data_IF_312482605069
#
_entry.id   IF_312482605069
#
_cell.length_a   1.000
_cell.length_b   1.000
_cell.length_c   1.000
_cell.angle_alpha   90.00
_cell.angle_beta   90.00
_cell.angle_gamma   90.00
#
_symmetry.space_group_name_H-M   'P 1'
#
loop_
_entity.id
_entity.type
_entity.pdbx_description
1 polymer ?
#
# COMPACT_ATOMS: atom_id res chain seq x y z
N UNK A 1 -34.24 23.60 9.94
CA UNK A 1 -32.70 23.59 10.18
C UNK A 1 -31.73 23.72 9.30
N UNK A 2 -30.94 24.38 8.74
CA UNK A 2 -30.51 23.79 7.39
C UNK A 2 -28.67 22.89 8.00
N UNK A 3 -28.65 21.73 7.57
CA UNK A 3 -27.29 21.26 7.76
C UNK A 3 -26.49 21.89 7.13
N UNK A 4 -25.17 22.82 8.19
CA UNK A 4 -24.34 23.12 7.75
C UNK A 4 -23.13 22.50 7.87
N UNK A 5 -23.15 22.30 6.01
CA UNK A 5 -21.96 21.69 5.51
C UNK A 5 -20.90 22.30 5.72
N UNK A 6 -19.79 21.32 6.71
CA UNK A 6 -18.39 21.78 6.69
C UNK A 6 -17.63 21.69 5.25
N UNK A 7 -17.48 22.55 5.13
CA UNK A 7 -16.46 22.06 3.72
C UNK A 7 -14.99 21.78 4.61
N UNK A 8 -15.11 20.78 3.78
CA UNK A 8 -13.42 19.95 4.11
C UNK A 8 -12.47 21.08 3.24
N UNK A 9 -11.46 21.26 3.62
CA UNK A 9 -10.21 22.41 4.04
C UNK A 9 -9.60 21.77 2.19
N UNK A 10 -9.02 22.86 1.70
CA UNK A 10 -8.34 22.15 0.64
C UNK A 10 -6.96 21.63 0.32
N UNK A 11 -7.14 20.10 0.31
CA UNK A 11 -6.07 19.38 0.68
C UNK A 11 -5.37 19.17 -1.19
N UNK A 12 -4.09 18.89 -1.21
CA UNK A 12 -3.37 18.90 -1.85
C UNK A 12 -2.15 18.45 -1.93
N UNK A 13 -2.09 17.35 -2.85
CA UNK A 13 -0.26 16.69 -2.57
C UNK A 13 -0.13 15.95 -1.62
N UNK A 14 -0.48 14.55 -1.77
CA UNK A 14 0.17 13.26 -0.73
C UNK A 14 0.52 12.01 -0.99
N UNK A 15 1.44 11.76 -0.94
CA UNK A 15 1.70 10.63 -0.70
C UNK A 15 1.57 9.32 0.41
N UNK A 16 0.68 8.25 0.59
CA UNK A 16 0.49 7.63 1.73
C UNK A 16 0.62 6.19 1.13
N UNK A 17 0.58 5.36 1.66
CA UNK A 17 1.01 4.33 1.51
C UNK A 17 0.41 2.84 2.53
N UNK A 18 0.56 1.09 2.75
CA UNK A 18 0.00 0.28 3.28
C UNK A 18 0.98 -0.95 3.15
N UNK A 19 1.01 -1.90 4.47
CA UNK A 19 0.85 -2.03 5.81
C UNK A 19 0.72 -3.65 6.14
N UNK A 20 1.68 -4.40 7.44
CA UNK A 20 2.11 -3.87 8.73
C UNK A 20 2.94 -5.42 9.05
N UNK A 21 3.93 -5.30 9.56
CA UNK A 21 4.63 -6.68 10.54
C UNK A 21 5.85 -6.82 11.63
N UNK A 22 5.58 -7.20 12.54
CA UNK A 22 7.25 -8.07 13.37
C UNK A 22 6.56 -8.81 14.60
N UNK A 23 8.18 -9.85 14.59
CA UNK A 23 8.77 -10.37 15.64
C UNK A 23 8.40 -11.82 16.44
N UNK A 24 8.54 -12.93 16.65
CA UNK A 24 9.16 -13.68 17.78
C UNK A 24 8.92 -13.92 19.19
N UNK A 25 8.50 -15.67 19.37
CA UNK A 25 8.75 -16.07 20.45
C UNK A 25 7.56 -16.24 22.33
N UNK A 26 7.31 -17.06 22.35
CA UNK A 26 7.91 -18.87 22.50
C UNK A 26 6.60 -19.52 22.95
N UNK A 27 6.20 -20.99 23.09
CA UNK A 27 5.38 -21.71 22.60
C UNK A 27 4.57 -22.61 23.80
N UNK A 28 3.17 -22.50 22.80
CA UNK A 28 2.68 -23.81 23.49
C UNK A 28 1.01 -24.45 24.21
N UNK A 29 0.75 -25.42 23.09
CA UNK A 29 -0.85 -25.76 24.20
C UNK A 29 -2.10 -25.25 23.35
N UNK A 30 -3.00 -25.11 22.62
CA UNK A 30 -3.99 -25.90 22.68
C UNK A 30 -5.22 -25.29 22.15
N UNK A 31 -6.20 -25.81 21.27
CA UNK A 31 -7.44 -25.89 20.97
C UNK A 31 -7.84 -24.41 19.83
N UNK A 32 -8.03 -25.17 18.42
CA UNK A 32 -8.78 -24.04 17.90
C UNK A 32 -10.45 -23.80 18.66
N UNK A 33 -10.39 -22.41 19.42
CA UNK A 33 -11.35 -21.44 19.27
C UNK A 33 -12.05 -20.49 18.26
N UNK A 34 -13.33 -20.33 18.15
CA UNK A 34 -13.57 -19.30 17.31
C UNK A 34 -14.20 -18.07 17.60
N UNK A 35 -12.58 -17.19 17.33
CA UNK A 35 -12.11 -16.14 17.78
C UNK A 35 -13.54 -14.72 16.92
N UNK A 36 -14.24 -14.34 17.81
CA UNK A 36 -15.03 -13.23 17.38
C UNK A 36 -13.66 -12.52 16.57
N UNK A 37 -14.28 -11.42 15.15
CA UNK A 37 -13.72 -10.48 14.76
C UNK A 37 -12.68 -9.35 16.00
N UNK A 38 -11.78 -9.61 16.64
CA UNK A 38 -11.02 -8.91 17.35
C UNK A 38 -9.71 -8.05 16.85
N UNK A 39 -10.55 -7.07 16.27
CA UNK A 39 -9.65 -6.17 15.55
C UNK A 39 -8.24 -5.75 16.35
N UNK A 40 -7.46 -6.09 16.05
CA UNK A 40 -5.83 -6.08 17.04
C UNK A 40 -5.74 -4.66 17.06
N UNK A 41 -5.44 -4.01 17.85
CA UNK A 41 -4.77 -2.42 18.06
C UNK A 41 -3.63 -2.42 17.17
N UNK A 42 -3.04 -0.73 16.97
CA UNK A 42 -1.59 -0.93 16.19
C UNK A 42 -0.63 -0.91 17.12
N UNK A 43 -0.52 -1.06 18.63
CA UNK A 43 0.41 -1.47 19.22
C UNK A 43 0.52 -2.56 19.71
N UNK A 44 -0.08 -3.67 18.89
CA UNK A 44 -0.19 -5.38 19.27
C UNK A 44 1.06 -5.88 18.16
N UNK A 45 1.44 -4.60 16.80
CA UNK A 45 1.59 -5.27 15.71
C UNK A 45 3.00 -4.61 15.15
N UNK A 46 2.84 -2.88 15.50
CA UNK A 46 3.82 -2.41 14.89
C UNK A 46 4.28 -1.26 16.23
N UNK A 47 5.69 -0.39 15.81
CA UNK A 47 6.36 0.50 16.18
C UNK A 47 6.13 1.84 15.33
N UNK A 48 6.17 3.02 16.05
CA UNK A 48 6.20 4.46 15.55
C UNK A 48 8.26 4.56 15.11
N UNK A 49 8.77 4.56 14.21
CA UNK A 49 10.04 4.49 13.98
C UNK A 49 10.28 6.00 14.07
N UNK A 50 9.50 6.92 13.32
CA UNK A 50 10.27 8.17 13.30
C UNK A 50 8.96 9.15 13.78
N UNK A 51 9.66 10.95 13.80
CA UNK A 51 8.19 11.46 14.15
C UNK A 51 7.46 11.67 14.92
N UNK A 52 7.55 11.26 16.13
CA UNK A 52 6.41 10.98 17.30
C UNK A 52 5.54 11.42 17.57
N UNK A 53 5.79 12.90 17.13
CA UNK A 53 4.69 13.85 17.60
C UNK A 53 4.15 14.55 16.22
N UNK A 54 4.29 13.87 14.82
CA UNK A 54 3.29 13.61 14.04
C UNK A 54 2.57 12.25 13.75
N UNK A 55 2.90 11.41 14.48
CA UNK A 55 2.16 10.12 14.37
C UNK A 55 0.63 9.81 15.72
N UNK A 56 -0.26 10.44 15.64
CA UNK A 56 -1.52 10.58 16.31
C UNK A 56 -2.51 9.82 16.73
N UNK A 57 -2.68 8.95 17.63
CA UNK A 57 -4.02 7.91 17.73
C UNK A 57 -5.28 9.21 17.75
N UNK A 58 -6.40 8.52 17.67
CA UNK A 58 -7.82 8.55 17.89
C UNK A 58 -7.99 8.59 19.31
N UNK A 59 -9.09 9.74 20.13
CA UNK A 59 -9.50 9.44 21.43
C UNK A 59 -9.76 7.91 22.25
N UNK A 60 -10.20 7.04 21.29
CA UNK A 60 -10.45 5.50 20.92
C UNK A 60 -9.58 5.10 21.02
N UNK A 61 -8.40 5.01 20.43
CA UNK A 61 -7.00 3.92 20.39
C UNK A 61 -7.39 3.63 18.93
N UNK A 62 -8.47 3.86 17.85
CA UNK A 62 -8.62 2.81 16.90
C UNK A 62 -8.37 3.56 15.66
N UNK A 63 -8.04 4.17 15.17
CA UNK A 63 -7.57 5.31 14.46
C UNK A 63 -6.12 5.77 14.29
N UNK A 64 -5.57 5.75 13.31
CA UNK A 64 -3.79 6.68 13.07
C UNK A 64 -3.91 7.43 12.69
N UNK A 65 -3.42 8.31 12.85
CA UNK A 65 -3.28 9.21 11.26
C UNK A 65 -1.44 10.05 11.18
N UNK A 66 -1.33 10.13 10.29
CA UNK A 66 0.13 10.36 10.04
C UNK A 66 -0.02 11.91 9.44
N UNK A 67 0.89 12.56 10.12
CA UNK A 67 0.90 13.97 9.19
C UNK A 67 1.91 14.65 8.94
N UNK A 68 1.45 15.41 7.97
CA UNK A 68 3.13 16.03 7.07
C UNK A 68 2.56 17.21 7.01
N UNK A 69 3.91 18.13 7.75
CA UNK A 69 3.56 19.48 7.67
C UNK A 69 4.66 20.23 7.11
N UNK A 70 4.99 21.55 7.41
CA UNK A 70 6.09 22.25 7.23
C UNK A 70 7.17 22.10 8.38
N UNK A 71 7.13 21.53 9.42
CA UNK A 71 7.89 21.08 10.32
C UNK A 71 8.38 19.48 10.27
N UNK A 72 7.83 18.42 9.81
CA UNK A 72 8.33 17.36 9.43
C UNK A 72 9.57 17.55 8.48
N UNK A 73 10.22 17.30 9.14
CA UNK A 73 11.84 17.20 8.95
C UNK A 73 12.40 16.63 7.45
N UNK A 74 11.89 15.47 7.58
CA UNK A 74 11.85 14.71 6.32
C UNK A 74 10.79 13.54 6.58
N UNK A 75 10.00 12.92 5.81
CA UNK A 75 9.65 11.83 5.10
C UNK A 75 9.99 10.14 6.27
N UNK A 76 8.20 9.78 5.89
CA UNK A 76 7.61 8.23 6.83
C UNK A 76 7.86 8.01 5.01
N UNK A 77 7.67 6.37 5.57
CA UNK A 77 7.43 5.32 4.17
C UNK A 77 6.61 4.31 4.57
N UNK A 78 5.87 3.64 4.08
CA UNK A 78 5.15 2.00 3.38
C UNK A 78 5.32 1.45 2.59
N UNK A 79 6.34 0.20 2.81
CA UNK A 79 6.20 -0.83 1.82
C UNK A 79 6.54 -1.80 3.12
N UNK A 80 5.87 -3.09 2.39
CA UNK A 80 6.90 -4.22 2.45
C UNK A 80 8.39 -4.18 1.93
N UNK A 81 9.25 -4.77 2.78
CA UNK A 81 10.78 -4.31 2.22
C UNK A 81 11.71 -5.26 3.36
N UNK A 82 12.47 -5.86 2.84
CA UNK A 82 13.63 -6.09 3.97
C UNK A 82 14.87 -5.13 3.97
N UNK A 83 15.68 -5.16 4.94
CA UNK A 83 15.89 -3.95 5.66
C UNK A 83 17.60 -3.88 4.35
N UNK A 84 17.42 -4.25 3.53
CA UNK A 84 18.92 -4.23 2.61
C UNK A 84 18.93 -3.42 1.10
N UNK A 85 19.89 -3.55 0.33
CA UNK A 85 20.10 -2.91 -1.03
C UNK A 85 19.79 -4.05 -1.60
N UNK A 86 19.50 -5.33 -1.80
CA UNK A 86 18.89 -6.29 -1.51
C UNK A 86 17.86 -6.36 -2.02
N UNK A 87 17.12 -5.63 -1.47
CA UNK A 87 15.39 -5.83 -0.24
C UNK A 87 14.71 -6.27 -1.94
N UNK A 88 13.77 -6.90 -1.06
CA UNK A 88 12.45 -7.54 -1.71
C UNK A 88 11.30 -6.67 -1.43
N UNK A 89 10.62 -5.96 -2.27
CA UNK A 89 9.78 -4.87 -1.90
C UNK A 89 8.60 -4.69 -2.74
N UNK A 90 7.37 -4.44 -1.92
CA UNK A 90 5.90 -4.37 -2.47
C UNK A 90 5.08 -2.97 -2.21
N UNK A 91 4.57 -2.39 -2.72
CA UNK A 91 3.84 -1.08 -2.69
C UNK A 91 2.41 -0.72 -3.28
N UNK A 92 1.64 0.02 -2.07
CA UNK A 92 0.80 0.66 -2.33
C UNK A 92 1.12 2.63 -2.55
N UNK A 93 0.94 3.06 -3.56
CA UNK A 93 1.54 4.65 -3.21
C UNK A 93 0.14 5.53 -4.25
N UNK A 94 -0.08 5.98 -3.00
CA UNK A 94 -1.04 6.82 -3.24
C UNK A 94 -0.60 8.10 -3.71
N UNK A 95 -0.89 8.12 -5.11
CA UNK A 95 -0.26 9.63 -6.09
C UNK A 95 -1.15 10.53 -5.50
N UNK A 96 -1.24 12.03 -4.43
CA UNK A 96 -2.19 12.99 -4.59
C UNK A 96 -2.80 13.55 -5.78
N UNK A 97 -3.05 14.71 -5.58
CA UNK A 97 -3.49 15.18 -6.38
C UNK A 97 -3.98 16.89 -6.59
N UNK A 98 -4.31 17.65 -7.29
CA UNK A 98 -4.78 18.82 -6.77
C UNK A 98 -6.18 18.83 -6.14
N UNK A 99 -6.63 19.33 -5.58
CA UNK A 99 -8.35 19.47 -5.31
C UNK A 99 -9.23 19.66 -6.60
N UNK A 100 -10.54 18.25 -6.34
CA UNK A 100 -10.98 18.30 -7.39
C UNK A 100 -10.81 17.62 -8.31
N UNK A 101 -9.46 16.91 -8.21
CA UNK A 101 -8.93 15.84 -9.68
C UNK A 101 -8.63 14.68 -8.80
N UNK A 102 -8.56 13.65 -9.09
CA UNK A 102 -8.56 12.38 -8.53
C UNK A 102 -7.18 11.96 -8.38
N UNK A 103 -7.05 10.80 -6.99
CA UNK A 103 -5.86 10.12 -6.77
C UNK A 103 -5.53 8.77 -7.72
N UNK A 104 -4.51 8.87 -8.18
CA UNK A 104 -3.92 7.71 -8.79
C UNK A 104 -3.14 7.05 -7.82
N UNK A 105 -3.34 5.40 -7.40
CA UNK A 105 -3.07 4.29 -6.90
C UNK A 105 -1.79 3.66 -7.51
N UNK A 106 -0.24 3.73 -7.77
CA UNK A 106 0.36 3.21 -7.87
C UNK A 106 0.71 2.43 -7.34
N UNK A 107 1.31 0.53 -7.88
CA UNK A 107 1.54 -0.19 -7.44
C UNK A 107 3.01 -0.96 -7.75
N UNK A 108 4.01 -1.13 -6.99
CA UNK A 108 5.11 -1.62 -7.46
C UNK A 108 5.93 -3.19 -6.99
N UNK A 109 6.80 -3.61 -7.29
CA UNK A 109 7.39 -4.86 -7.00
C UNK A 109 8.98 -4.91 -7.18
N UNK A 110 9.71 -4.92 -6.57
CA UNK A 110 11.41 -4.90 -6.49
C UNK A 110 11.51 -6.17 -6.03
N UNK A 111 12.52 -7.18 -6.85
CA UNK A 111 12.85 -8.31 -6.42
C UNK A 111 14.83 -8.49 -5.94
N UNK A 112 15.38 -8.40 -5.11
CA UNK A 112 16.88 -8.27 -4.83
C UNK A 112 17.42 -6.97 -5.40
N UNK A 113 16.48 -5.84 -4.69
CA UNK A 113 16.59 -4.37 -4.97
C UNK A 113 16.41 -3.78 -6.58
N UNK A 114 15.88 -5.03 -7.35
CA UNK A 114 15.49 -4.62 -8.61
C UNK A 114 13.83 -3.59 -8.83
N UNK A 115 13.51 -2.86 -8.52
CA UNK A 115 11.98 -2.83 -9.10
C UNK A 115 11.64 -2.07 -10.82
N UNK A 116 11.04 -1.22 -10.66
CA UNK A 116 10.78 -0.62 -12.52
C UNK A 116 9.49 -1.29 -12.45
N UNK A 117 8.53 -2.33 -12.01
CA UNK A 117 7.24 -3.19 -12.10
C UNK A 117 5.78 -1.71 -11.91
N UNK A 118 5.85 -0.45 -11.68
CA UNK A 118 4.99 0.08 -11.72
C UNK A 118 3.88 -0.20 -12.47
N UNK A 119 2.55 -0.09 -11.73
CA UNK A 119 1.57 0.31 -12.18
C UNK A 119 0.51 1.27 -11.84
N UNK A 120 -0.30 1.74 -12.76
CA UNK A 120 -1.15 2.84 -11.83
C UNK A 120 -2.04 3.33 -12.46
N UNK A 121 -3.42 3.33 -11.23
CA UNK A 121 -4.84 3.15 -12.00
C UNK A 121 -5.37 4.45 -11.04
N UNK A 122 -6.80 4.50 -11.45
CA UNK A 122 -7.36 5.52 -11.00
C UNK A 122 -8.18 4.25 -9.92
N UNK A 123 -9.09 4.68 -8.82
CA UNK A 123 -9.78 4.26 -8.12
C UNK A 123 -11.22 4.05 -8.87
N UNK A 124 -12.19 3.30 -8.07
CA UNK A 124 -13.42 3.37 -8.45
C UNK A 124 -14.71 4.72 -7.76
N UNK A 125 -13.89 4.62 -6.32
CA UNK A 125 -14.62 5.56 -5.52
C UNK A 125 -12.92 7.11 -5.36
N UNK A 126 -13.66 8.23 -4.84
CA UNK A 126 -12.60 8.91 -3.92
C UNK A 126 -12.69 8.61 -2.48
N UNK A 127 -10.98 8.32 -2.54
CA UNK A 127 -10.28 7.70 -1.02
C UNK A 127 -10.46 8.76 -0.36
N UNK A 128 -10.55 9.86 -0.45
CA UNK A 128 -10.76 10.84 0.86
C UNK A 128 -11.96 11.21 1.90
N UNK A 129 -13.30 10.22 1.16
CA UNK A 129 -14.73 9.87 2.09
C UNK A 129 -14.82 9.18 2.75
N UNK A 130 -14.06 7.87 2.27
CA UNK A 130 -14.64 6.99 3.66
C UNK A 130 -13.48 5.47 3.43
N UNK A 131 -12.93 4.94 4.61
CA UNK A 131 -12.35 4.20 4.63
C UNK A 131 -12.30 2.81 3.77
N UNK A 132 -11.58 2.46 2.86
CA UNK A 132 -10.85 1.29 2.14
C UNK A 132 -10.14 0.35 2.42
N UNK A 133 -10.52 -1.19 2.08
CA UNK A 133 -9.22 -2.20 2.50
C UNK A 133 -8.31 -2.10 1.39
N UNK A 134 -7.14 -2.22 2.06
CA UNK A 134 -5.90 -2.48 1.13
C UNK A 134 -5.16 -4.07 1.20
N UNK A 135 -4.60 -4.54 0.48
CA UNK A 135 -4.04 -6.13 1.34
C UNK A 135 -3.30 -5.85 0.04
N UNK A 136 -1.94 -6.61 0.40
CA UNK A 136 -0.64 -6.98 -0.30
C UNK A 136 -0.60 -8.27 -1.40
N UNK A 137 -1.89 -8.99 -1.04
CA UNK A 137 -2.33 -9.56 -2.59
C UNK A 137 -2.77 -8.92 -3.34
N UNK A 138 -2.65 -7.46 -3.31
CA UNK A 138 -2.80 -6.58 -4.92
C UNK A 138 -4.01 -6.19 -4.47
N UNK A 139 -5.00 -6.58 -3.25
CA UNK A 139 -6.56 -6.01 -3.38
C UNK A 139 -7.05 -4.66 -2.80
N UNK A 140 -7.69 -4.05 -3.88
CA UNK A 140 -8.62 -2.99 -2.97
C UNK A 140 -9.98 -3.50 -2.82
N UNK A 141 -10.45 -3.13 -1.54
CA UNK A 141 -11.69 -3.84 -0.64
C UNK A 141 -11.71 -5.34 -1.22
N UNK A 142 -12.57 -6.03 -2.15
CA UNK A 142 -12.66 -7.35 -2.68
C UNK A 142 -12.05 -7.57 -4.24
N UNK A 143 -11.70 -6.52 -4.70
CA UNK A 143 -11.21 -6.67 -6.10
C UNK A 143 -9.43 -6.91 -6.12
N UNK A 144 -9.10 -7.44 -6.75
CA UNK A 144 -7.71 -7.34 -7.52
C UNK A 144 -7.40 -6.75 -8.13
N UNK A 145 -6.36 -5.97 -8.00
CA UNK A 145 -5.86 -5.11 -8.99
C UNK A 145 -4.52 -5.50 -9.70
N UNK A 146 -4.04 -6.30 -9.03
CA UNK A 146 -2.71 -6.66 -9.67
C UNK A 146 -2.55 -8.57 -9.41
N UNK A 147 -1.81 -9.01 -10.31
CA UNK A 147 -1.32 -10.49 -9.65
C UNK A 147 0.08 -10.56 -10.03
N UNK A 148 1.23 -10.83 -9.34
CA UNK A 148 2.49 -11.19 -9.66
C UNK A 148 2.83 -12.50 -9.25
N UNK A 149 2.85 -13.46 -10.26
CA UNK A 149 2.88 -15.05 -10.02
C UNK A 149 4.34 -15.65 -9.68
N UNK A 150 4.60 -16.70 -8.43
CA UNK A 150 5.48 -17.10 -9.00
C UNK A 150 5.57 -18.67 -9.64
N UNK A 151 6.14 -18.50 -10.51
CA UNK A 151 6.23 -19.63 -11.82
C UNK A 151 7.99 -20.17 -12.21
N UNK A 152 7.69 -21.28 -12.71
CA UNK A 152 9.00 -21.55 -13.40
C UNK A 152 9.63 -20.58 -14.33
N UNK A 153 8.87 -19.86 -14.63
CA UNK A 153 10.04 -19.05 -15.38
C UNK A 153 10.03 -17.46 -14.99
N UNK A 154 8.93 -17.07 -13.75
CA UNK A 154 9.57 -15.84 -12.93
C UNK A 154 9.74 -16.39 -11.46
N UNK A 155 10.18 -17.30 -11.18
CA UNK A 155 10.80 -17.54 -9.60
C UNK A 155 12.42 -16.79 -9.21
N UNK A 156 12.87 -16.00 -10.64
CA UNK A 156 14.35 -15.36 -10.26
C UNK A 156 13.72 -13.93 -10.09
N UNK A 157 11.86 -13.41 -10.11
CA UNK A 157 11.70 -12.41 -9.69
C UNK A 157 10.39 -12.29 -9.07
N UNK A 158 10.39 -13.09 -8.05
CA UNK A 158 9.58 -13.27 -7.25
C UNK A 158 10.10 -13.03 -6.13
N UNK A 159 9.85 -12.62 -4.85
CA UNK A 159 10.11 -12.68 -3.43
C UNK A 159 10.01 -13.30 -2.57
N UNK A 160 10.68 -14.33 -2.59
CA UNK A 160 10.44 -15.67 -2.20
C UNK A 160 12.34 -16.13 -0.99
N UNK A 161 13.05 -15.20 -0.92
CA UNK A 161 14.31 -15.62 -0.03
C UNK A 161 14.45 -14.88 0.59
N UNK A 162 14.05 -13.69 1.53
CA UNK A 162 14.19 -13.14 2.59
C UNK A 162 12.40 -12.88 2.87
N UNK A 163 12.58 -12.59 4.83
CA UNK A 163 11.59 -12.02 5.09
C UNK A 163 11.97 -10.33 4.64
N UNK A 164 10.49 -10.03 5.12
CA UNK A 164 9.83 -8.42 4.99
C UNK A 164 9.31 -8.06 6.12
N UNK A 165 9.48 -6.84 6.58
CA UNK A 165 8.86 -5.63 7.47
C UNK A 165 7.97 -5.49 6.31
N UNK A 166 7.07 -4.38 7.06
CA UNK A 166 6.50 -3.70 6.58
C UNK A 166 6.11 -2.24 7.54
N UNK A 167 6.53 -1.28 6.97
CA UNK A 167 6.06 -0.01 7.72
C UNK A 167 5.19 1.12 8.22
N UNK A 168 5.89 2.82 8.05
CA UNK A 168 4.03 3.46 8.04
C UNK A 168 4.47 4.85 8.03
N UNK A 169 3.19 5.88 7.03
CA UNK A 169 4.03 6.71 6.37
C UNK A 169 2.94 7.42 5.61
N UNK A 170 3.64 9.25 5.54
CA UNK A 170 2.95 10.25 4.91
C UNK A 170 4.41 10.83 4.43
N UNK A 171 4.76 11.24 2.86
CA UNK A 171 5.46 12.19 2.49
C UNK A 171 5.50 13.08 1.74
N UNK A 172 6.25 13.66 0.87
CA UNK A 172 6.56 14.68 -0.01
C UNK A 172 7.31 14.37 -1.46
N UNK A 173 6.36 13.21 -2.34
CA UNK A 173 6.71 12.66 -3.49
C UNK A 173 6.52 14.19 -4.75
N UNK A 174 7.20 15.19 -4.25
CA UNK A 174 7.38 16.03 -5.07
C UNK A 174 7.75 16.34 -6.79
N UNK A 175 8.80 15.49 -6.63
CA UNK A 175 9.63 15.37 -8.28
C UNK A 175 9.06 14.58 -8.96
N UNK A 176 8.17 13.65 -8.50
CA UNK A 176 7.37 12.57 -9.88
C UNK A 176 6.04 12.11 -9.36
N UNK A 177 5.32 12.65 -7.99
CA UNK A 177 3.97 12.19 -7.43
C UNK A 177 2.85 12.74 -8.12
N UNK A 178 2.75 14.06 -8.83
CA UNK A 178 1.60 14.68 -9.43
C UNK A 178 2.25 14.85 -10.63
N UNK A 179 1.56 14.26 -11.28
CA UNK A 179 1.32 14.39 -12.92
C UNK A 179 3.22 14.25 -13.40
N UNK A 180 3.85 13.81 -12.58
CA UNK A 180 4.97 13.48 -13.09
C UNK A 180 6.11 14.64 -12.82
N UNK A 181 5.37 15.39 -11.14
CA UNK A 181 6.07 16.35 -10.50
C UNK A 181 6.47 17.32 -11.30
N UNK A 182 5.05 17.95 -11.90
CA UNK A 182 4.61 19.14 -13.13
C UNK A 182 3.90 20.06 -11.61
N UNK A 183 3.40 19.38 -10.71
CA UNK A 183 2.58 19.75 -9.88
C UNK A 183 3.21 19.87 -8.20
N UNK A 184 3.57 20.71 -7.48
CA UNK A 184 3.86 20.57 -6.55
C UNK A 184 3.33 20.20 -5.75
N UNK A 185 3.80 20.30 -4.13
CA UNK A 185 2.79 20.60 -2.85
C UNK A 185 3.06 21.99 -2.21
N UNK A 186 1.57 22.31 -1.68
CA UNK A 186 1.28 23.38 -1.44
C UNK A 186 1.02 23.60 0.24
N UNK A 187 2.64 24.22 0.96
CA UNK A 187 3.16 24.17 2.21
C UNK A 187 1.28 25.27 2.85
N UNK A 188 1.11 25.63 1.95
CA UNK A 188 -0.01 26.40 3.18
C UNK A 188 -1.57 25.97 3.31
N UNK A 189 -1.34 24.59 2.71
CA UNK A 189 -2.54 23.93 2.66
C UNK A 189 -2.39 22.99 3.74
N UNK A 190 -1.49 22.09 4.00
CA UNK A 190 -0.93 21.64 5.48
C UNK A 190 -1.90 22.40 6.95
N UNK A 191 -2.12 21.22 7.58
CA UNK A 191 -1.40 19.72 7.57
C UNK A 191 -2.20 18.62 7.07
N UNK A 192 -0.81 18.10 6.12
CA UNK A 192 -1.80 16.98 5.24
C UNK A 192 -2.12 15.92 6.24
N UNK A 193 -2.98 14.83 5.80
CA UNK A 193 -3.34 13.64 7.10
C UNK A 193 -3.48 12.54 5.76
N UNK A 194 -2.70 11.36 6.55
CA UNK A 194 -3.58 9.76 6.35
C UNK A 194 -3.56 9.05 7.19
N UNK A 195 -5.41 8.46 7.50
CA UNK A 195 -5.60 8.03 9.02
C UNK A 195 -5.70 6.26 8.15
N UNK A 196 -5.09 5.74 9.13
CA UNK A 196 -5.37 4.23 9.63
C UNK A 196 -6.47 3.65 10.30
N UNK A 197 -7.41 2.57 10.09
CA UNK A 197 -7.63 2.16 11.12
C UNK A 197 -7.89 0.59 10.50
N UNK A 198 -8.68 -0.44 11.16
CA UNK A 198 -8.67 -1.66 11.38
C UNK A 198 -7.89 -2.21 11.10
N UNK A 199 -6.79 -2.10 11.37
CA UNK A 199 -5.12 -3.10 11.44
C UNK A 199 -5.69 -4.72 11.56
N UNK A 200 -4.76 -5.64 10.34
CA UNK A 200 -4.78 -7.30 10.69
C UNK A 200 -3.96 -7.13 10.00
N UNK A 201 -3.65 -8.74 10.50
CA UNK A 201 -2.61 -9.28 10.29
C UNK A 201 -2.31 -10.88 10.16
N UNK A 202 -2.69 -11.44 9.07
CA UNK A 202 -2.60 -12.81 8.80
C UNK A 202 -1.42 -13.53 7.97
N UNK A 203 -0.29 -14.13 8.38
CA UNK A 203 0.77 -14.58 7.98
C UNK A 203 1.48 -15.41 8.43
N UNK A 204 2.88 -15.92 7.83
CA UNK A 204 3.02 -17.10 8.96
C UNK A 204 4.50 -16.80 9.42
N UNK A 205 5.18 -16.93 10.31
CA UNK A 205 6.24 -16.87 10.78
C UNK A 205 7.34 -17.52 9.50
N UNK A 206 8.72 -16.55 8.94
CA UNK A 206 9.32 -16.65 8.11
C UNK A 206 9.94 -18.54 7.85
N UNK A 207 10.13 -18.84 9.22
CA UNK A 207 10.84 -20.49 9.48
C UNK A 207 9.61 -21.65 10.03
N UNK A 208 8.49 -20.82 9.80
CA UNK A 208 7.07 -22.32 9.50
C UNK A 208 6.01 -21.50 8.54
N UNK A 209 6.64 -21.49 7.71
CA UNK A 209 5.88 -20.86 6.36
C UNK A 209 5.27 -21.91 5.35
N UNK A 210 4.69 -22.35 5.58
CA UNK A 210 3.98 -24.00 4.65
C UNK A 210 2.78 -23.13 3.90
N UNK A 211 3.31 -22.69 2.79
CA UNK A 211 2.64 -21.59 2.03
C UNK A 211 1.64 -22.33 0.90
N UNK A 212 0.42 -22.65 0.88
CA UNK A 212 -0.72 -23.14 0.59
C UNK A 212 -0.50 -22.26 -1.00
N UNK A 213 -1.17 -22.92 -2.05
CA UNK A 213 -1.26 -22.62 -3.07
C UNK A 213 -2.55 -21.68 -3.77
N UNK A 214 -2.22 -19.97 -3.48
CA UNK A 214 -3.25 -19.39 -3.52
C UNK A 214 -3.64 -18.98 -4.98
N UNK A 215 -4.67 -18.64 -5.57
CA UNK A 215 -4.59 -17.97 -7.26
C UNK A 215 -6.52 -17.41 -6.92
N UNK A 216 -6.34 -16.99 -8.08
CA UNK A 216 -7.73 -15.92 -8.06
C UNK A 216 -8.71 -17.16 -8.63
N UNK A 217 -10.16 -16.80 -7.98
CA UNK A 217 -11.12 -17.24 -8.49
C UNK A 217 -12.03 -16.87 -9.30
N UNK A 218 -12.83 -17.65 -10.11
CA UNK A 218 -13.06 -17.39 -11.59
C UNK A 218 -13.79 -16.20 -11.53
N UNK A 219 -14.67 -15.67 -10.53
CA UNK A 219 -15.10 -14.74 -9.93
C UNK A 219 -14.15 -13.38 -10.34
N UNK A 220 -12.66 -13.18 -9.55
CA UNK A 220 -12.32 -12.74 -9.13
C UNK A 220 -11.03 -12.65 -10.18
N UNK A 221 -10.98 -13.25 -10.94
CA UNK A 221 -10.33 -13.03 -12.47
C UNK A 221 -11.41 -11.94 -13.28
N UNK A 222 -12.99 -12.39 -13.29
CA UNK A 222 -14.03 -11.57 -14.23
C UNK A 222 -13.21 -9.97 -13.36
N UNK A 223 -13.19 -9.82 -12.21
CA UNK A 223 -13.38 -8.25 -11.54
C UNK A 223 -11.66 -7.98 -11.57
N UNK A 224 -10.52 -8.54 -11.89
CA UNK A 224 -9.26 -8.32 -11.84
C UNK A 224 -9.50 -7.44 -13.75
N UNK A 225 -10.30 -8.31 -14.40
CA UNK A 225 -10.32 -7.99 -15.90
C UNK A 225 -10.90 -6.71 -16.23
N UNK A 226 -11.98 -6.83 -15.20
CA UNK A 226 -12.75 -5.48 -15.45
C UNK A 226 -12.40 -4.24 -14.88
N UNK A 227 -10.98 -3.91 -13.40
CA UNK A 227 -10.32 -3.24 -13.35
C UNK A 227 -9.48 -2.69 -13.70
N UNK A 228 -8.55 -3.41 -14.29
CA UNK A 228 -7.43 -2.96 -15.02
C UNK A 228 -7.99 -2.58 -16.18
N UNK A 229 -8.75 -3.35 -17.00
CA UNK A 229 -9.67 -2.57 -18.44
C UNK A 229 -9.99 -1.31 -18.06
N UNK A 230 -10.88 -0.62 -17.05
CA UNK A 230 -11.24 0.50 -16.75
C UNK A 230 -10.50 1.55 -16.54
N UNK A 231 -9.70 0.79 -15.68
CA UNK A 231 -8.65 2.56 -14.75
C UNK A 231 -7.37 2.28 -14.43
N UNK A 232 -6.79 1.10 -15.36
CA UNK A 232 -5.35 1.18 -15.66
C UNK A 232 -4.79 2.07 -16.32
N UNK A 233 -3.71 2.95 -15.80
CA UNK A 233 -3.52 4.47 -16.31
C UNK A 233 -1.86 4.03 -17.27
N UNK A 234 -2.01 3.42 -16.50
CA UNK A 234 0.06 3.13 -16.70
C UNK A 234 0.42 1.88 -16.27
N UNK A 235 1.16 0.71 -17.13
CA UNK A 235 1.52 -0.97 -16.87
C UNK A 235 3.05 -0.51 -17.62
N UNK A 236 4.13 -1.05 -16.41
CA UNK A 236 5.33 -1.27 -16.63
C UNK A 236 5.10 -2.81 -18.05
N UNK A 237 4.23 -3.44 -18.31
CA UNK A 237 4.33 -4.37 -18.64
C UNK A 237 4.18 -4.05 -20.68
N UNK A 238 3.24 -2.61 -20.48
CA UNK A 238 3.07 -2.54 -21.94
C UNK A 238 4.08 -0.83 -22.44
N UNK A 239 5.11 -0.54 -21.64
CA UNK A 239 6.10 0.77 -21.63
C UNK A 239 7.15 0.04 -22.60
N UNK A 240 6.53 0.56 -23.79
CA UNK A 240 7.96 -0.07 -24.64
C UNK A 240 9.14 0.63 -24.48
N UNK A 241 8.69 1.56 -24.44
CA UNK A 241 9.87 2.95 -24.72
C UNK A 241 10.68 2.70 -23.23
N UNK A 242 10.53 1.74 -22.09
CA UNK A 242 11.21 1.98 -21.04
C UNK A 242 12.13 0.38 -21.35
N UNK A 243 10.52 -0.46 -21.34
CA UNK A 243 10.80 -2.38 -22.01
C UNK A 243 10.44 -2.50 -23.18
N UNK A 244 11.87 -2.04 -24.36
CA UNK A 244 11.49 -2.55 -25.54
C UNK A 244 11.52 -3.96 -25.87
N UNK A 245 11.82 -4.95 -24.80
CA UNK A 245 10.39 -6.25 -25.03
C UNK A 245 9.99 -6.28 -23.37
N UNK A 246 8.67 -6.37 -22.85
CA UNK A 246 8.09 -7.07 -21.84
C UNK A 246 9.25 -7.78 -21.00
N UNK A 247 9.05 -7.73 -19.76
CA UNK A 247 10.03 -8.25 -18.89
C UNK A 247 9.25 -10.00 -18.63
N UNK A 248 9.58 -11.26 -18.59
CA UNK A 248 8.98 -12.34 -18.58
C UNK A 248 7.63 -12.57 -17.76
N UNK A 249 7.59 -11.95 -16.38
CA UNK A 249 6.33 -12.16 -16.05
C UNK A 249 5.33 -11.59 -16.45
N UNK A 250 5.35 -10.48 -17.44
CA UNK A 250 4.33 -9.91 -17.96
C UNK A 250 3.11 -11.16 -18.80
N UNK A 251 3.67 -11.95 -19.03
CA UNK A 251 2.81 -12.62 -19.92
C UNK A 251 2.04 -14.05 -19.52
N UNK A 252 2.01 -14.03 -17.88
CA UNK A 252 2.00 -14.87 -16.70
C UNK A 252 0.66 -14.62 -16.07
N UNK A 253 -0.64 -14.74 -16.54
CA UNK A 253 -2.09 -14.63 -16.43
C UNK A 253 -2.59 -16.24 -15.64
#
# INVERSE_FOLDING_TARGET
MARKKRRLAESFVLAAEVTLLVSMSLPAWAVAEVRSEQHSTFSEHFEVMWATDHVKPSADGRMWNLVLDQTSDKTSFIHLSSNSEHRDEFNFEFLGNRSGQPYTLQTNVYVNGVGGREQRMSLWFDPTYEFHTYSILFYVDQVPIRVHKNTVQTRSMYPSKQPMYVFSSIWNGDDWATRGGLDKINWDAAPFVSTYEKFHVDACDWNDADADAWTLGEKEKALYVLATSKYMQYNYCTDVARYARPPPECNVL
#
